data_IF_938602369045
#
_entry.id   IF_938602369045
#
_cell.length_a   1.000
_cell.length_b   1.000
_cell.length_c   1.000
_cell.angle_alpha   90.00
_cell.angle_beta   90.00
_cell.angle_gamma   90.00
#
_symmetry.space_group_name_H-M   'P 1'
#
loop_
_entity.id
_entity.type
_entity.pdbx_description
1 polymer ?
#
# COMPACT_ATOMS: atom_id res chain seq x y z
N UNK A 1 4.65 12.76 12.51
CA UNK A 1 5.41 11.73 11.89
C UNK A 1 5.58 10.67 13.25
N UNK A 2 5.50 9.46 13.02
CA UNK A 2 5.25 8.48 13.88
C UNK A 2 6.45 7.96 14.26
N UNK A 3 6.68 7.19 15.03
CA UNK A 3 7.93 6.21 15.60
C UNK A 3 7.62 5.19 15.69
N UNK A 4 7.89 3.57 14.81
CA UNK A 4 7.37 2.75 15.11
C UNK A 4 8.08 1.63 15.53
N UNK A 5 7.82 1.15 16.95
CA UNK A 5 8.38 0.35 17.90
C UNK A 5 8.08 -1.15 17.76
N UNK A 6 8.89 -2.34 17.60
CA UNK A 6 8.81 -3.74 17.28
C UNK A 6 9.43 -4.29 18.37
N UNK A 7 8.46 -5.05 19.20
CA UNK A 7 8.77 -6.14 20.25
C UNK A 7 10.04 -4.42 21.44
N UNK A 8 9.30 -3.66 21.91
CA UNK A 8 9.44 -2.49 22.69
C UNK A 8 10.98 -1.50 21.99
N UNK A 9 11.29 -2.08 20.95
CA UNK A 9 12.81 -1.32 20.48
C UNK A 9 12.10 -0.33 19.16
N UNK A 10 12.50 0.74 19.09
CA UNK A 10 12.38 1.89 18.12
C UNK A 10 13.09 1.35 16.80
N UNK A 11 12.73 1.39 15.92
CA UNK A 11 12.86 0.98 14.63
C UNK A 11 13.23 1.39 13.62
N UNK A 12 11.67 2.74 13.53
CA UNK A 12 11.86 3.77 12.82
C UNK A 12 11.24 5.01 13.23
N UNK A 13 11.61 6.07 12.66
CA UNK A 13 11.36 7.19 13.67
C UNK A 13 10.98 7.97 12.42
N UNK A 14 10.29 9.03 12.53
CA UNK A 14 9.97 10.40 11.91
C UNK A 14 9.07 9.81 10.89
N UNK A 15 8.44 9.15 10.96
CA UNK A 15 7.71 8.42 9.40
C UNK A 15 6.36 9.11 9.10
N UNK A 16 6.68 9.82 8.30
CA UNK A 16 5.25 10.86 7.51
C UNK A 16 4.52 10.11 7.02
N UNK A 17 3.46 10.85 5.93
CA UNK A 17 1.84 10.54 5.27
C UNK A 17 3.39 9.97 3.94
N UNK A 18 2.67 8.71 3.40
CA UNK A 18 2.91 8.18 1.75
C UNK A 18 4.56 7.91 2.24
N UNK A 19 5.19 7.87 2.96
CA UNK A 19 6.49 6.95 3.09
C UNK A 19 6.65 6.10 3.29
N UNK A 20 7.89 4.93 3.04
CA UNK A 20 7.71 3.96 3.29
C UNK A 20 9.67 3.79 3.09
N UNK A 21 9.67 2.80 4.33
CA UNK A 21 10.81 2.55 4.49
C UNK A 21 11.57 1.01 4.04
N UNK A 22 12.67 0.74 4.24
CA UNK A 22 13.23 -0.01 3.87
C UNK A 22 12.86 -1.76 4.38
N UNK A 23 12.47 -2.30 3.76
CA UNK A 23 12.91 -4.13 4.33
C UNK A 23 13.53 -3.79 5.64
N UNK A 24 12.56 -4.82 6.56
CA UNK A 24 13.61 -4.99 7.65
C UNK A 24 13.20 -6.55 8.21
N UNK A 25 14.65 -7.49 8.37
CA UNK A 25 14.24 -8.85 8.72
C UNK A 25 13.65 -9.00 10.25
N UNK A 26 12.86 -9.47 10.91
CA UNK A 26 12.08 -10.27 11.86
C UNK A 26 12.04 -11.76 11.79
N UNK A 27 11.99 -12.64 12.83
CA UNK A 27 12.01 -13.84 13.20
C UNK A 27 10.61 -14.20 12.69
N UNK A 28 10.33 -14.84 12.68
CA UNK A 28 8.60 -16.02 12.33
C UNK A 28 8.52 -16.51 13.44
N UNK A 29 6.93 -15.67 13.92
CA UNK A 29 6.23 -15.66 15.09
C UNK A 29 5.44 -14.39 15.13
N UNK A 30 4.85 -14.09 16.21
CA UNK A 30 4.07 -12.87 16.52
C UNK A 30 5.29 -11.72 17.44
N UNK A 31 4.54 -11.09 16.95
CA UNK A 31 5.72 -9.23 17.45
C UNK A 31 4.66 -8.33 17.50
N UNK A 32 5.32 -7.38 18.66
CA UNK A 32 4.22 -6.64 19.35
C UNK A 32 4.95 -5.68 18.39
N UNK A 33 3.58 -4.80 17.52
CA UNK A 33 3.85 -3.36 16.98
C UNK A 33 3.26 -1.96 17.61
N UNK A 34 4.07 -0.99 18.18
CA UNK A 34 3.88 0.04 18.52
C UNK A 34 3.66 1.10 17.60
N UNK A 35 3.00 2.35 17.71
CA UNK A 35 3.08 3.15 17.12
C UNK A 35 2.93 4.36 17.91
N UNK A 36 3.92 5.29 17.92
CA UNK A 36 3.86 6.30 19.04
C UNK A 36 3.94 7.80 18.06
N UNK A 37 3.95 8.87 18.84
CA UNK A 37 3.49 10.34 17.91
C UNK A 37 4.63 10.75 18.46
N UNK A 38 4.91 12.28 17.68
CA UNK A 38 6.56 12.50 18.47
C UNK A 38 5.61 13.64 19.62
N UNK A 39 4.72 13.59 20.30
CA UNK A 39 4.20 14.06 21.42
C UNK A 39 4.11 12.77 22.53
N UNK A 40 4.70 11.46 22.13
CA UNK A 40 4.99 10.66 22.96
C UNK A 40 3.45 9.92 23.14
N UNK A 41 2.38 10.03 22.50
CA UNK A 41 1.42 9.12 22.72
C UNK A 41 1.26 7.93 21.70
N UNK A 42 1.16 7.09 22.61
CA UNK A 42 0.64 5.41 21.80
C UNK A 42 -0.49 5.72 21.15
N UNK A 43 -0.69 5.20 20.17
CA UNK A 43 -1.55 5.59 18.96
C UNK A 43 -2.39 4.34 19.52
N UNK A 44 -1.17 2.95 18.42
CA UNK A 44 -1.46 1.90 18.73
C UNK A 44 -0.73 0.72 18.97
N UNK A 45 -1.01 -0.44 19.99
CA UNK A 45 -0.01 -1.46 20.38
C UNK A 45 -1.11 -2.39 19.60
N UNK A 46 -0.19 -3.67 18.70
CA UNK A 46 -0.99 -4.79 18.25
C UNK A 46 -0.05 -5.53 18.05
N UNK A 47 -0.48 -7.10 18.59
CA UNK A 47 0.28 -8.08 18.06
C UNK A 47 0.03 -8.62 16.62
N UNK A 48 1.01 -8.85 16.08
CA UNK A 48 0.77 -9.64 14.45
C UNK A 48 1.71 -10.74 14.61
N UNK A 49 1.10 -11.49 13.35
CA UNK A 49 2.30 -12.80 13.19
C UNK A 49 3.03 -12.65 12.01
N UNK A 50 3.93 -12.72 12.29
CA UNK A 50 5.36 -12.28 11.00
C UNK A 50 5.40 -13.64 10.30
N UNK A 51 5.46 -14.00 9.14
CA UNK A 51 5.20 -15.68 8.63
C UNK A 51 6.68 -15.26 8.00
N UNK A 52 6.63 -16.37 7.19
CA UNK A 52 7.64 -16.66 6.11
C UNK A 52 7.19 -15.73 5.20
N UNK A 53 8.51 -15.14 3.80
CA UNK A 53 8.41 -14.22 3.15
C UNK A 53 8.08 -12.85 3.54
N UNK A 54 8.30 -12.09 2.43
CA UNK A 54 8.44 -10.80 2.55
C UNK A 54 6.89 -10.03 2.64
N UNK A 55 6.65 -8.99 3.24
CA UNK A 55 5.25 -8.56 3.17
C UNK A 55 5.54 -6.81 3.89
N UNK A 56 4.75 -6.26 3.27
CA UNK A 56 4.63 -4.14 3.44
C UNK A 56 3.22 -4.41 5.02
N UNK A 57 3.75 -3.89 6.19
CA UNK A 57 2.57 -2.94 7.03
C UNK A 57 2.62 -1.82 6.53
N UNK A 58 0.94 -1.52 6.58
CA UNK A 58 0.74 -0.62 6.83
C UNK A 58 -0.19 0.26 7.76
N UNK A 59 0.17 1.42 8.38
CA UNK A 59 -0.42 2.16 8.78
C UNK A 59 -1.33 2.62 8.15
N UNK A 60 -2.58 2.63 8.92
CA UNK A 60 -3.94 3.02 8.25
C UNK A 60 -4.94 3.82 9.27
N UNK A 61 -6.09 4.14 8.78
CA UNK A 61 -6.79 4.39 9.37
C UNK A 61 -8.17 3.69 9.59
N UNK A 62 -8.77 3.30 10.63
CA UNK A 62 -10.03 2.52 10.52
C UNK A 62 -11.58 2.99 11.63
N UNK A 63 -12.11 2.01 11.47
CA UNK A 63 -13.45 2.75 12.64
C UNK A 63 -13.17 3.15 13.62
N UNK A 64 -12.40 2.59 14.43
CA UNK A 64 -11.41 2.38 16.08
C UNK A 64 -10.28 3.88 16.15
N UNK A 65 -9.65 4.10 15.07
CA UNK A 65 -8.92 5.22 15.03
C UNK A 65 -7.99 4.53 13.86
N UNK A 66 -6.06 4.11 14.48
CA UNK A 66 -5.37 4.04 13.82
C UNK A 66 -5.14 2.14 13.68
N UNK A 67 -4.84 1.60 12.91
CA UNK A 67 -4.82 0.19 12.63
C UNK A 67 -3.32 -0.14 11.89
N UNK A 68 -3.11 -1.51 11.46
CA UNK A 68 -2.13 -1.75 10.56
C UNK A 68 -2.45 -3.15 10.06
N UNK A 69 -2.17 -2.60 8.89
CA UNK A 69 -2.90 -3.99 7.76
C UNK A 69 -1.57 -4.52 7.36
N UNK A 70 -1.40 -6.17 7.08
CA UNK A 70 -0.18 -6.86 6.34
C UNK A 70 -0.66 -6.66 4.98
N UNK A 71 -0.01 -6.41 4.08
CA UNK A 71 0.03 -6.87 2.62
C UNK A 71 1.47 -7.93 2.26
N UNK A 72 0.79 -9.12 2.01
CA UNK A 72 1.56 -9.92 1.00
C UNK A 72 2.07 -9.78 -0.16
N UNK A 73 3.82 -9.88 -0.33
CA UNK A 73 4.30 -9.38 -1.29
C UNK A 73 4.41 -10.98 -1.94
N UNK A 74 3.62 -11.05 -2.79
CA UNK A 74 3.30 -12.59 -3.46
C UNK A 74 4.01 -12.20 -4.82
N UNK A 75 4.79 -13.39 -5.46
CA UNK A 75 5.38 -13.95 -6.30
C UNK A 75 4.65 -13.27 -7.95
N UNK A 76 5.21 -12.62 -8.39
CA UNK A 76 4.58 -12.36 -9.84
C UNK A 76 6.54 -12.38 -11.33
N UNK A 77 6.48 -13.34 -11.63
CA UNK A 77 7.59 -13.80 -12.72
C UNK A 77 7.62 -12.95 -13.67
N UNK A 78 8.63 -12.05 -13.77
CA UNK A 78 8.88 -10.82 -15.01
C UNK A 78 9.86 -10.98 -15.65
N UNK A 79 9.87 -10.63 -17.22
CA UNK A 79 11.33 -10.62 -17.65
C UNK A 79 11.54 -9.17 -18.25
N UNK A 80 12.66 -9.24 -19.35
CA UNK A 80 12.90 -7.62 -19.68
C UNK A 80 12.31 -6.84 -20.46
N UNK A 81 11.03 -7.51 -20.79
CA UNK A 81 9.84 -6.96 -21.53
C UNK A 81 8.74 -6.26 -20.92
N UNK A 82 8.78 -7.20 -19.92
CA UNK A 82 7.29 -7.10 -18.92
C UNK A 82 7.76 -6.68 -17.52
N UNK A 83 6.81 -6.16 -17.12
CA UNK A 83 6.51 -5.86 -15.33
C UNK A 83 5.10 -6.52 -14.64
N UNK A 84 5.27 -6.10 -13.44
CA UNK A 84 3.87 -6.72 -12.95
C UNK A 84 3.73 -5.57 -11.94
N UNK A 85 1.68 -5.29 -12.19
CA UNK A 85 1.18 -4.27 -11.15
C UNK A 85 0.11 -5.05 -10.65
N UNK A 86 -0.13 -4.32 -9.45
CA UNK A 86 -1.51 -4.40 -8.44
C UNK A 86 -1.69 -3.14 -7.98
N UNK A 87 -2.73 -3.23 -7.49
CA UNK A 87 -3.34 -2.51 -6.58
C UNK A 87 -3.85 -2.33 -5.31
N UNK A 88 -2.88 -1.96 -4.50
CA UNK A 88 -4.17 -2.28 -2.86
C UNK A 88 -4.62 -0.45 -2.33
N UNK A 89 -5.55 -1.00 -1.95
CA UNK A 89 -6.61 0.53 -1.58
C UNK A 89 -5.64 0.09 0.05
N UNK A 90 -5.43 1.43 0.35
CA UNK A 90 -5.32 2.03 1.95
C UNK A 90 -6.05 2.84 2.29
N UNK A 91 -7.17 3.76 1.15
CA UNK A 91 -8.58 4.86 1.53
C UNK A 91 -9.48 4.90 1.95
N UNK A 92 -8.91 3.92 3.43
CA UNK A 92 -10.56 3.86 4.32
C UNK A 92 -11.94 4.71 3.77
N UNK A 93 -11.52 6.05 3.82
CA UNK A 93 -12.84 6.94 3.63
C UNK A 93 -13.50 6.79 2.28
N UNK A 94 -12.91 6.45 1.43
CA UNK A 94 -13.15 6.34 0.04
C UNK A 94 -13.81 4.89 -0.44
N UNK A 95 -14.21 4.16 0.49
CA UNK A 95 -14.44 2.75 0.90
C UNK A 95 -13.89 2.04 -0.38
N UNK A 96 -14.23 1.00 -1.30
CA UNK A 96 -13.57 0.16 -2.56
C UNK A 96 -13.86 1.13 -3.59
N UNK A 97 -12.44 1.17 -4.09
CA UNK A 97 -11.71 1.66 -5.24
C UNK A 97 -12.07 0.95 -6.64
N UNK A 98 -11.84 1.49 -7.71
CA UNK A 98 -11.70 1.06 -8.79
C UNK A 98 -10.61 2.04 -9.91
N UNK A 99 -9.76 0.89 -10.22
CA UNK A 99 -8.48 1.64 -11.05
C UNK A 99 -8.62 0.82 -11.92
N UNK A 100 -7.96 1.81 -13.15
CA UNK A 100 -7.28 1.32 -14.38
C UNK A 100 -5.82 1.52 -14.84
N UNK A 101 -5.48 0.78 -15.92
CA UNK A 101 -3.86 1.36 -16.03
C UNK A 101 -3.66 0.47 -17.84
N UNK A 102 -4.43 1.78 -18.75
CA UNK A 102 -4.73 1.56 -20.40
C UNK A 102 -5.94 0.55 -19.79
N UNK A 103 -5.86 -0.27 -20.91
CA UNK A 103 -6.65 -1.33 -20.64
C UNK A 103 -7.16 -2.62 -19.50
N UNK A 104 -6.60 -2.22 -18.71
CA UNK A 104 -6.52 -3.58 -17.68
C UNK A 104 -7.03 -2.86 -15.94
N UNK A 105 -7.75 -2.94 -16.04
CA UNK A 105 -9.23 -2.82 -14.51
C UNK A 105 -8.90 -3.93 -13.41
N UNK A 106 -8.77 -3.03 -12.48
CA UNK A 106 -8.72 -3.81 -11.35
C UNK A 106 -10.10 -2.82 -10.41
N UNK A 107 -10.95 -3.86 -10.11
CA UNK A 107 -12.74 -3.39 -10.00
C UNK A 107 -12.67 -3.65 -8.67
N UNK A 108 -13.31 -2.48 -7.98
CA UNK A 108 -14.24 -2.94 -6.58
C UNK A 108 -13.17 -3.86 -5.47
N UNK A 109 -11.78 -3.24 -5.40
CA UNK A 109 -10.51 -3.07 -4.62
C UNK A 109 -10.97 -2.82 -3.05
N UNK A 110 -11.26 -3.56 -2.06
CA UNK A 110 -11.67 -3.12 -0.86
C UNK A 110 -10.74 -2.63 -0.30
N UNK A 111 -11.09 -1.91 0.86
CA UNK A 111 -9.78 -1.57 1.65
C UNK A 111 -9.20 -2.11 2.69
N UNK A 112 -8.10 -2.61 2.73
CA UNK A 112 -7.08 -3.25 3.13
C UNK A 112 -6.77 -4.26 1.98
N UNK A 113 -7.45 -4.74 0.99
CA UNK A 113 -6.86 -5.29 0.23
C UNK A 113 -6.25 -5.23 -1.21
N UNK A 114 -5.39 -5.56 -1.62
CA UNK A 114 -4.36 -5.94 -2.56
C UNK A 114 -4.99 -6.80 -3.58
N UNK A 115 -5.27 -6.23 -4.92
CA UNK A 115 -5.42 -7.04 -5.85
C UNK A 115 -4.66 -7.69 -6.44
N UNK A 116 -4.64 -9.05 -7.24
CA UNK A 116 -3.95 -10.16 -7.50
C UNK A 116 -2.75 -9.44 -8.74
N UNK A 117 -2.01 -9.51 -8.88
CA UNK A 117 -1.07 -8.99 -9.98
C UNK A 117 -1.41 -9.24 -11.41
N UNK A 118 -1.32 -8.22 -12.19
CA UNK A 118 -1.15 -8.00 -13.86
C UNK A 118 0.19 -8.26 -14.01
N UNK A 119 0.50 -9.01 -15.26
CA UNK A 119 1.71 -8.99 -16.24
C UNK A 119 1.22 -8.11 -17.30
N UNK A 120 2.16 -7.21 -17.46
CA UNK A 120 2.00 -6.19 -18.18
C UNK A 120 3.51 -5.93 -19.13
N UNK A 121 3.49 -5.51 -20.33
CA UNK A 121 4.73 -5.20 -21.19
C UNK A 121 4.76 -3.58 -20.56
N UNK A 122 6.23 -3.47 -20.46
CA UNK A 122 6.91 -2.46 -19.66
C UNK A 122 6.12 -1.29 -20.86
N UNK A 123 6.43 -0.11 -20.22
CA UNK A 123 6.14 1.56 -21.35
C UNK A 123 4.86 2.23 -20.21
N UNK A 124 4.42 3.04 -21.22
CA UNK A 124 3.90 4.54 -20.65
C UNK A 124 2.32 4.39 -20.79
N UNK A 125 2.03 4.45 -19.59
CA UNK A 125 0.31 4.07 -19.20
C UNK A 125 0.20 5.29 -18.73
N UNK A 126 -1.95 5.53 -18.93
CA UNK A 126 -2.54 5.98 -17.81
C UNK A 126 -3.36 5.65 -16.99
N UNK A 127 -3.43 6.25 -15.57
CA UNK A 127 -3.81 5.37 -14.52
C UNK A 127 -4.88 6.23 -14.46
N UNK A 128 -5.83 5.43 -14.07
CA UNK A 128 -7.18 6.31 -13.35
C UNK A 128 -7.79 5.70 -12.34
N UNK A 129 -8.11 6.59 -11.07
CA UNK A 129 -8.83 5.85 -9.77
C UNK A 129 -9.82 6.36 -9.51
N UNK A 130 -10.76 5.64 -9.59
CA UNK A 130 -12.42 6.29 -8.93
C UNK A 130 -12.97 5.64 -7.75
N UNK A 131 -13.43 6.30 -6.79
CA UNK A 131 -14.73 5.28 -6.09
C UNK A 131 -15.13 4.34 -7.01
N UNK A 132 -15.71 3.27 -6.68
CA UNK A 132 -16.44 2.25 -7.37
C UNK A 132 -17.83 2.05 -7.12
N UNK A 133 -18.33 2.81 -6.09
CA UNK A 133 -19.56 3.81 -5.84
C UNK A 133 -19.85 5.31 -6.99
N UNK A 134 -18.79 5.47 -7.55
CA UNK A 134 -18.87 6.67 -8.56
C UNK A 134 -17.59 6.50 -9.59
N UNK A 135 -17.97 5.17 -10.71
CA UNK A 135 -16.71 5.01 -11.15
C UNK A 135 -16.22 5.30 -13.28
N UNK A 136 -17.42 6.40 -13.16
CA UNK A 136 -17.35 7.58 -14.21
C UNK A 136 -16.53 8.54 -13.73
N UNK A 137 -16.57 9.13 -12.89
CA UNK A 137 -15.72 10.37 -11.96
C UNK A 137 -14.51 9.72 -11.73
N UNK A 138 -13.56 9.69 -12.27
CA UNK A 138 -12.27 9.50 -11.55
C UNK A 138 -11.63 10.40 -10.90
N UNK A 139 -11.37 10.29 -10.18
CA UNK A 139 -10.41 11.21 -8.63
C UNK A 139 -8.90 11.79 -9.01
N UNK A 140 -8.31 10.38 -9.62
CA UNK A 140 -6.32 10.81 -10.35
C UNK A 140 -6.35 10.11 -11.11
N UNK A 141 -6.03 10.92 -12.31
CA UNK A 141 -5.43 10.22 -13.94
C UNK A 141 -4.35 11.06 -14.06
N UNK A 142 -3.15 10.30 -13.89
CA UNK A 142 -2.14 10.35 -13.93
C UNK A 142 -1.39 9.74 -15.13
N UNK A 143 -0.09 9.80 -15.32
CA UNK A 143 0.70 9.16 -16.10
C UNK A 143 1.47 8.30 -15.03
N UNK A 144 2.01 6.83 -15.81
CA UNK A 144 2.58 5.97 -15.03
C UNK A 144 3.74 5.46 -15.85
N UNK A 145 4.99 4.88 -15.82
CA UNK A 145 5.96 4.49 -16.47
C UNK A 145 6.31 3.49 -16.12
N UNK A 146 5.79 1.93 -16.34
CA UNK A 146 6.49 0.49 -15.92
C UNK A 146 7.90 0.05 -16.79
N UNK A 147 8.60 0.45 -15.83
CA UNK A 147 10.00 -0.46 -16.05
C UNK A 147 10.29 -1.93 -16.54
N UNK A 148 11.14 -2.56 -17.43
CA UNK A 148 10.83 -3.77 -17.10
C UNK A 148 11.67 -4.69 -16.33
N UNK A 149 11.25 -5.41 -15.57
CA UNK A 149 11.98 -6.95 -14.47
C UNK A 149 11.45 -6.12 -13.37
N UNK A 150 10.06 -5.36 -13.30
CA UNK A 150 9.94 -4.68 -11.82
C UNK A 150 8.61 -4.83 -11.61
N UNK A 151 8.51 -5.08 -10.21
CA UNK A 151 7.48 -5.41 -9.55
C UNK A 151 6.99 -3.91 -9.22
N UNK A 152 5.32 -3.68 -9.38
CA UNK A 152 4.79 -2.52 -8.62
C UNK A 152 3.83 -2.80 -8.13
N UNK A 153 3.26 -2.26 -6.51
CA UNK A 153 2.28 -1.81 -6.11
C UNK A 153 1.78 -0.20 -5.88
N UNK A 154 0.45 -0.25 -6.56
CA UNK A 154 0.40 1.37 -6.43
C UNK A 154 -0.50 1.18 -5.45
N UNK A 155 -0.31 2.04 -4.33
CA UNK A 155 -1.43 1.94 -3.18
C UNK A 155 -2.16 3.56 -3.05
N UNK A 156 -3.67 3.06 -2.96
CA UNK A 156 -4.94 4.27 -2.68
C UNK A 156 -4.87 4.71 -1.27
N UNK A 157 -4.46 5.96 -1.36
CA UNK A 157 -4.39 6.14 0.33
C UNK A 157 -5.57 7.77 0.27
N UNK A 158 -5.88 7.93 1.59
CA UNK A 158 -6.73 9.14 1.47
C UNK A 158 -5.33 10.39 2.46
N UNK A 159 -5.37 11.81 1.60
CA UNK A 159 -4.27 12.71 2.21
C UNK A 159 -5.37 13.33 3.04
N UNK A 160 -6.54 13.50 3.41
CA UNK A 160 -7.48 14.19 4.25
C UNK A 160 -8.35 12.79 4.71
N UNK A 161 -9.47 13.11 5.70
CA UNK A 161 -11.02 11.96 6.24
C UNK A 161 -11.69 12.56 5.55
N UNK A 162 -11.68 12.33 3.90
CA UNK A 162 -12.35 12.48 3.31
C UNK A 162 -13.00 11.38 1.68
N UNK A 163 -13.84 11.00 1.98
CA UNK A 163 -14.20 9.80 1.06
C UNK A 163 -13.46 10.41 -0.92
N UNK A 164 -13.76 11.51 -1.23
CA UNK A 164 -12.69 11.97 -2.66
C UNK A 164 -11.40 12.14 -2.55
N UNK A 165 -10.71 12.21 -1.33
CA UNK A 165 -9.42 12.83 -1.26
C UNK A 165 -8.35 11.84 -1.90
N UNK A 166 -8.44 11.11 -2.55
CA UNK A 166 -7.57 10.08 -3.23
C UNK A 166 -6.47 10.40 -3.24
N UNK A 167 -5.30 9.89 -3.14
CA UNK A 167 -3.93 9.76 -3.65
C UNK A 167 -3.30 8.58 -3.91
N UNK A 168 -2.27 8.73 -4.91
CA UNK A 168 -1.59 7.33 -4.96
C UNK A 168 -0.33 7.57 -5.00
N UNK A 169 0.28 6.32 -4.50
CA UNK A 169 1.96 6.37 -4.79
C UNK A 169 2.16 4.67 -5.43
N UNK A 170 2.80 4.98 -6.01
CA UNK A 170 3.83 4.04 -6.91
C UNK A 170 4.62 3.43 -5.94
N UNK A 171 4.81 2.18 -5.88
CA UNK A 171 5.85 1.94 -4.96
C UNK A 171 6.39 0.34 -5.62
N UNK A 172 8.13 0.43 -6.16
CA UNK A 172 8.61 -0.72 -6.82
C UNK A 172 8.91 -1.57 -5.70
N UNK A 173 8.46 -2.72 -6.09
CA UNK A 173 9.18 -4.38 -4.90
C UNK A 173 10.68 -3.90 -4.84
N UNK A 174 11.26 -3.93 -4.24
CA UNK A 174 13.03 -4.09 -3.92
C UNK A 174 13.29 -5.90 -3.76
N UNK A 175 12.39 -6.61 -4.31
CA UNK A 175 12.85 -7.82 -4.29
C UNK A 175 14.21 -8.11 -4.85
N UNK A 176 15.09 -8.49 -4.52
CA UNK A 176 16.32 -8.91 -4.96
C UNK A 176 16.65 -10.10 -5.36
#
# INVERSE_FOLDING_TARGET
PFTVYIDNQAVFSGLDFSEVTQYRQLSQGYHTFSIMGSNGYVYLRKSMYVGDGMATIAIVNSSTGLDLVSIRDTACPTDWTSSCFRVCNLAYYSGPVNASLGNIYFNSVNFADAASFSRLSSGNYTLRVARSARPENPLVTTPVTLNPSRIYTLYVLNWNPSADTIQTLLVEDRRS
#
